data_IF_012546912355
#
_entry.id   IF_012546912355
#
_cell.length_a   1.000
_cell.length_b   1.000
_cell.length_c   1.000
_cell.angle_alpha   90.00
_cell.angle_beta   90.00
_cell.angle_gamma   90.00
#
_symmetry.space_group_name_H-M   'P 1'
#
loop_
_entity.id
_entity.type
_entity.pdbx_description
1 polymer ?
#
# COMPACT_ATOMS: atom_id res chain seq x y z
N UNK A 1 11.21 14.45 37.83
CA UNK A 1 11.92 12.72 37.53
C UNK A 1 10.43 11.68 37.93
N UNK A 2 10.01 11.02 36.58
CA UNK A 2 8.97 10.10 36.80
C UNK A 2 9.88 9.11 36.35
N UNK A 3 9.11 7.99 37.15
CA UNK A 3 9.60 6.28 36.65
C UNK A 3 8.60 6.21 35.62
N UNK A 4 9.03 5.87 34.73
CA UNK A 4 8.17 5.62 33.90
C UNK A 4 7.95 3.35 34.55
N UNK A 5 7.15 3.19 34.68
CA UNK A 5 6.60 1.55 34.68
C UNK A 5 7.54 0.47 34.01
N UNK A 6 8.46 -0.48 33.60
CA UNK A 6 8.21 -1.69 32.96
C UNK A 6 7.09 -1.82 32.56
N UNK A 7 7.42 -2.13 30.72
CA UNK A 7 6.13 -2.52 30.04
C UNK A 7 6.38 -4.11 29.86
N UNK A 8 5.86 -4.99 30.38
CA UNK A 8 6.07 -6.17 30.34
C UNK A 8 6.62 -7.12 28.98
N UNK A 9 7.93 -7.34 29.04
CA UNK A 9 8.52 -7.80 27.72
C UNK A 9 7.93 -9.40 27.74
N UNK A 10 6.79 -9.00 26.40
CA UNK A 10 6.85 -10.34 25.38
C UNK A 10 7.98 -10.90 25.02
N UNK A 11 8.27 -12.13 24.85
CA UNK A 11 9.45 -12.92 24.87
C UNK A 11 10.28 -12.63 23.07
N UNK A 12 10.41 -11.74 22.78
CA UNK A 12 10.63 -11.78 21.17
C UNK A 12 10.80 -10.01 21.13
N UNK A 13 10.45 -9.05 22.00
CA UNK A 13 11.06 -7.76 21.75
C UNK A 13 12.52 -7.24 22.06
N UNK A 14 13.02 -8.00 23.24
CA UNK A 14 14.31 -7.66 23.69
C UNK A 14 15.09 -8.18 22.53
N UNK A 15 15.09 -9.50 21.81
CA UNK A 15 15.68 -9.39 20.63
C UNK A 15 15.55 -8.33 19.67
N UNK A 16 14.30 -8.09 19.29
CA UNK A 16 14.44 -6.87 18.35
C UNK A 16 15.01 -5.49 19.00
N UNK A 17 14.65 -5.30 19.99
CA UNK A 17 15.54 -4.25 20.96
C UNK A 17 16.90 -4.03 21.07
N UNK A 18 17.79 -5.00 20.93
CA UNK A 18 18.93 -5.79 20.83
C UNK A 18 19.91 -5.30 19.58
N UNK A 19 18.72 -5.68 18.48
CA UNK A 19 19.34 -5.38 17.04
C UNK A 19 19.16 -3.94 16.64
N UNK A 20 17.69 -3.23 17.00
CA UNK A 20 18.37 -2.09 16.86
C UNK A 20 19.18 -0.96 17.39
N UNK A 21 19.57 -1.63 18.62
CA UNK A 21 20.77 -0.90 19.56
C UNK A 21 22.05 -1.03 18.87
N UNK A 22 22.69 -2.46 18.23
CA UNK A 22 23.27 -3.08 16.98
C UNK A 22 23.60 -2.05 15.92
N UNK A 23 22.27 -1.50 15.50
CA UNK A 23 22.29 -0.87 14.58
C UNK A 23 22.58 0.91 14.90
N UNK A 24 23.00 0.81 15.72
CA UNK A 24 22.63 2.76 16.10
C UNK A 24 21.54 3.44 16.77
N UNK A 25 20.28 2.50 16.75
CA UNK A 25 19.20 3.68 16.39
C UNK A 25 18.54 2.94 18.32
N UNK A 26 18.38 4.44 18.61
CA UNK A 26 17.14 3.71 19.80
C UNK A 26 16.25 3.92 19.43
N UNK A 27 15.29 2.47 20.30
CA UNK A 27 13.78 2.80 20.11
C UNK A 27 13.05 3.40 20.52
N UNK A 28 12.28 4.71 19.65
CA UNK A 28 11.82 5.83 20.01
C UNK A 28 10.12 5.42 19.53
N UNK A 29 9.57 4.40 19.11
CA UNK A 29 8.39 3.97 18.75
C UNK A 29 7.61 2.60 19.86
N UNK A 30 6.94 3.00 20.44
CA UNK A 30 5.93 2.48 21.32
C UNK A 30 5.18 1.52 20.24
N UNK A 31 5.79 0.25 20.12
CA UNK A 31 5.07 -1.40 19.71
C UNK A 31 3.66 -1.65 20.15
N UNK A 32 2.77 -0.83 20.21
CA UNK A 32 1.57 -0.84 20.62
C UNK A 32 0.17 -1.92 19.64
N UNK A 33 0.57 -1.90 18.51
CA UNK A 33 -0.34 -2.44 17.38
C UNK A 33 -0.41 -4.31 17.64
N UNK A 34 -1.46 -4.45 18.23
CA UNK A 34 -1.87 -6.18 18.77
C UNK A 34 -1.92 -6.53 17.31
N UNK A 35 -1.66 -8.26 17.09
CA UNK A 35 -1.93 -8.81 15.75
C UNK A 35 -3.39 -8.75 15.28
N UNK A 36 -4.67 -8.43 15.70
CA UNK A 36 -5.65 -8.14 14.92
C UNK A 36 -5.53 -6.42 14.58
N UNK A 37 -4.92 -5.65 15.17
CA UNK A 37 -4.71 -4.13 14.83
C UNK A 37 -3.63 -4.32 13.90
N UNK A 38 -2.99 -5.29 13.51
CA UNK A 38 -2.05 -5.07 12.67
C UNK A 38 -2.99 -6.02 11.14
N UNK A 39 -3.43 -6.99 11.50
CA UNK A 39 -4.57 -7.49 10.53
C UNK A 39 -5.46 -6.63 9.22
N UNK A 40 -6.10 -5.69 10.53
CA UNK A 40 -6.99 -5.00 10.17
C UNK A 40 -6.45 -3.67 9.47
N UNK A 41 -5.41 -3.13 9.47
CA UNK A 41 -4.57 -2.30 9.23
C UNK A 41 -4.29 -2.95 7.20
N UNK A 42 -4.28 -4.41 7.53
CA UNK A 42 -3.21 -4.78 6.46
C UNK A 42 -4.45 -5.33 5.13
N UNK A 43 -5.45 -5.41 5.88
CA UNK A 43 -6.93 -5.67 5.22
C UNK A 43 -7.70 -4.41 4.73
N UNK A 44 -7.07 -3.06 5.58
CA UNK A 44 -7.83 -2.15 5.07
C UNK A 44 -6.84 -1.52 3.49
N UNK A 45 -5.72 -1.42 3.72
CA UNK A 45 -4.43 -0.96 2.42
C UNK A 45 -4.84 -2.25 1.44
N UNK A 46 -4.71 -3.46 1.64
CA UNK A 46 -5.39 -3.83 0.05
C UNK A 46 -6.54 -4.09 0.00
N UNK A 47 -7.87 -3.56 0.51
CA UNK A 47 -8.91 -2.95 -0.11
C UNK A 47 -9.32 -3.87 -1.24
N UNK A 48 -9.44 -4.99 -0.85
CA UNK A 48 -9.97 -6.70 -1.63
C UNK A 48 -11.19 -6.02 -2.31
N UNK A 49 -12.16 -5.80 -1.89
CA UNK A 49 -13.68 -4.98 -2.48
C UNK A 49 -13.57 -4.48 -3.72
N UNK A 50 -12.41 -3.27 -3.75
CA UNK A 50 -12.57 -2.01 -4.34
C UNK A 50 -12.05 -2.40 -5.97
N UNK A 51 -10.81 -2.97 -5.45
CA UNK A 51 -9.89 -3.74 -6.53
C UNK A 51 -10.13 -4.75 -6.87
N UNK A 52 -11.10 -5.28 -6.44
CA UNK A 52 -11.85 -6.82 -7.09
C UNK A 52 -12.78 -6.39 -8.24
N UNK A 53 -13.79 -5.37 -7.62
CA UNK A 53 -15.11 -4.73 -8.21
C UNK A 53 -14.44 -4.08 -9.72
N UNK A 54 -13.57 -3.32 -9.61
CA UNK A 54 -13.32 -2.25 -10.55
C UNK A 54 -12.30 -3.33 -11.80
N UNK A 55 -11.69 -4.47 -11.52
CA UNK A 55 -11.44 -5.16 -12.23
C UNK A 55 -11.59 -6.38 -12.76
N UNK A 56 -13.11 -7.09 -12.13
CA UNK A 56 -13.53 -8.00 -12.85
C UNK A 56 -13.89 -7.91 -13.82
N UNK A 57 -14.40 -6.70 -14.52
CA UNK A 57 -14.74 -6.35 -15.97
C UNK A 57 -13.37 -6.72 -16.65
N UNK A 58 -12.55 -6.10 -16.48
CA UNK A 58 -11.55 -6.54 -17.72
C UNK A 58 -10.72 -8.02 -17.30
N UNK A 59 -10.65 -8.22 -16.03
CA UNK A 59 -10.63 -10.01 -15.78
C UNK A 59 -11.71 -11.04 -17.15
N UNK A 60 -13.25 -10.16 -16.96
CA UNK A 60 -14.27 -11.05 -17.83
C UNK A 60 -13.73 -11.31 -19.64
N UNK A 61 -13.23 -9.74 -19.65
CA UNK A 61 -13.22 -9.48 -21.04
C UNK A 61 -12.03 -10.19 -21.45
N UNK A 62 -11.09 -10.26 -21.02
CA UNK A 62 -9.60 -10.08 -21.27
C UNK A 62 -9.58 -12.26 -21.71
N UNK A 63 -10.13 -13.14 -20.31
CA UNK A 63 -9.48 -14.34 -20.63
C UNK A 63 -11.07 -15.07 -19.78
N UNK A 64 -12.19 -14.44 -19.91
CA UNK A 64 -13.98 -15.04 -19.32
C UNK A 64 -13.40 -15.18 -17.98
N UNK A 65 -14.54 -16.25 -17.39
CA UNK A 65 -14.65 -16.63 -16.31
C UNK A 65 -13.04 -17.58 -15.32
N UNK A 66 -12.93 -18.22 -16.41
CA UNK A 66 -11.63 -19.32 -15.64
C UNK A 66 -10.46 -18.68 -15.34
N UNK A 67 -10.16 -17.69 -16.10
CA UNK A 67 -8.94 -16.79 -15.74
C UNK A 67 -9.07 -15.83 -14.46
N UNK A 68 -10.44 -15.78 -14.09
CA UNK A 68 -10.79 -14.79 -13.24
C UNK A 68 -10.50 -15.63 -12.12
N UNK A 69 -11.22 -17.14 -11.78
CA UNK A 69 -10.68 -17.80 -10.51
C UNK A 69 -9.35 -18.47 -10.50
N UNK A 70 -8.88 -18.86 -11.64
CA UNK A 70 -7.76 -19.69 -11.51
C UNK A 70 -6.63 -19.22 -11.77
N UNK A 71 -6.76 -17.54 -12.28
CA UNK A 71 -5.16 -16.82 -12.45
C UNK A 71 -5.36 -15.73 -11.25
N UNK A 72 -6.25 -15.61 -10.61
CA UNK A 72 -6.08 -15.29 -8.90
C UNK A 72 -5.28 -15.98 -8.06
N UNK A 73 -6.07 -17.41 -7.79
CA UNK A 73 -5.25 -18.80 -7.03
C UNK A 73 -3.93 -18.93 -6.99
N UNK A 74 -3.52 -18.63 -8.60
CA UNK A 74 -2.09 -18.91 -9.16
C UNK A 74 -1.12 -17.27 -8.87
N UNK A 75 -1.69 -16.54 -9.11
CA UNK A 75 -1.15 -15.30 -8.65
C UNK A 75 -1.22 -14.46 -7.13
N UNK A 76 -2.12 -15.13 -6.43
CA UNK A 76 -2.29 -15.16 -4.92
C UNK A 76 -1.22 -15.95 -4.20
N UNK A 77 -0.54 -17.28 -4.71
CA UNK A 77 0.29 -18.14 -4.32
C UNK A 77 1.56 -17.18 -4.47
N UNK A 78 1.90 -16.66 -5.96
CA UNK A 78 3.11 -15.88 -6.18
C UNK A 78 3.77 -14.92 -5.07
N UNK A 79 2.57 -14.02 -5.01
CA UNK A 79 2.18 -13.02 -4.21
C UNK A 79 2.64 -13.08 -2.98
N UNK A 80 1.81 -14.71 -2.42
CA UNK A 80 2.24 -14.96 -1.18
C UNK A 80 4.15 -15.37 -0.76
N UNK A 81 4.44 -16.16 -1.59
CA UNK A 81 5.82 -16.45 -1.78
C UNK A 81 6.69 -15.35 -1.88
N UNK A 82 6.51 -14.43 -2.44
CA UNK A 82 7.18 -12.72 -2.58
C UNK A 82 6.67 -11.98 -1.13
N UNK A 83 5.35 -12.25 -0.25
CA UNK A 83 5.06 -11.52 0.71
C UNK A 83 6.27 -12.63 1.94
N UNK A 84 6.56 -13.51 1.83
CA UNK A 84 7.42 -14.47 2.61
C UNK A 84 8.67 -13.88 2.45
N UNK A 85 8.76 -13.69 1.11
CA UNK A 85 11.04 -13.03 1.08
C UNK A 85 10.91 -11.59 1.70
N UNK A 86 9.63 -11.15 1.65
CA UNK A 86 9.95 -9.62 2.06
C UNK A 86 9.77 -9.69 4.13
N UNK A 87 8.88 -10.54 4.12
CA UNK A 87 8.52 -11.21 5.73
C UNK A 87 10.56 -11.76 6.39
N UNK A 88 11.05 -12.22 5.69
CA UNK A 88 12.51 -12.46 5.86
C UNK A 88 13.06 -11.09 6.17
N UNK A 89 13.36 -10.55 5.23
CA UNK A 89 13.93 -8.73 4.63
C UNK A 89 13.34 -8.33 6.23
N UNK A 90 12.30 -7.93 6.62
CA UNK A 90 11.62 -7.12 7.46
C UNK A 90 11.95 -7.68 9.03
N UNK A 91 12.17 -9.15 9.39
CA UNK A 91 12.83 -9.82 10.50
C UNK A 91 14.20 -9.56 10.62
N UNK A 92 15.40 -9.23 9.72
CA UNK A 92 16.45 -8.96 9.73
C UNK A 92 16.68 -7.36 9.98
N UNK A 93 15.98 -6.62 9.20
CA UNK A 93 16.31 -5.19 9.56
C UNK A 93 15.08 -4.27 10.09
N UNK A 94 14.53 -4.54 11.48
CA UNK A 94 13.79 -3.57 12.56
C UNK A 94 14.29 -2.60 12.20
N UNK A 95 14.65 -1.87 11.21
CA UNK A 95 14.64 -0.42 11.25
C UNK A 95 13.53 0.83 10.33
N UNK A 96 13.38 1.12 11.43
CA UNK A 96 11.70 2.50 10.36
C UNK A 96 12.60 3.19 9.10
N UNK A 97 13.76 2.80 7.98
CA UNK A 97 14.29 3.48 7.38
C UNK A 97 13.59 3.14 5.88
N UNK A 98 12.22 1.74 5.88
CA UNK A 98 11.48 1.36 5.29
C UNK A 98 12.21 0.44 3.79
N UNK A 99 11.48 0.38 2.87
CA UNK A 99 11.75 -0.12 1.51
C UNK A 99 13.57 0.49 1.13
N UNK A 100 13.97 1.84 1.37
CA UNK A 100 14.77 2.07 0.71
C UNK A 100 16.06 1.85 1.22
N UNK A 101 16.23 1.96 2.81
CA UNK A 101 16.91 1.15 3.67
C UNK A 101 17.42 -0.21 3.45
N UNK A 102 16.41 -0.23 3.15
CA UNK A 102 16.61 -2.43 2.91
C UNK A 102 17.35 -2.33 1.53
N UNK A 103 16.82 -1.80 0.65
CA UNK A 103 17.83 -1.56 -0.72
C UNK A 103 19.09 -1.15 -0.13
N UNK A 104 19.28 0.06 0.09
CA UNK A 104 20.72 0.26 0.82
C UNK A 104 21.67 -0.41 1.46
N UNK A 105 20.90 -1.32 2.14
CA UNK A 105 21.83 -2.53 3.26
C UNK A 105 21.82 -3.43 2.63
N UNK A 106 21.17 -4.33 1.35
CA UNK A 106 21.41 -5.42 0.52
C UNK A 106 22.60 -5.23 -0.55
N UNK A 107 22.67 -3.47 -1.19
CA UNK A 107 23.18 -3.66 -2.20
C UNK A 107 24.93 -3.34 -1.73
N UNK A 108 25.86 -3.27 -2.65
CA UNK A 108 27.50 -3.40 -2.52
C UNK A 108 27.79 -1.99 -1.86
N UNK A 109 28.43 -1.29 -1.14
CA UNK A 109 28.67 -0.04 -0.20
C UNK A 109 28.74 0.95 -1.85
N UNK A 110 29.21 0.55 -2.87
CA UNK A 110 29.47 1.60 -3.83
C UNK A 110 28.07 1.35 -5.28
N UNK A 111 26.97 0.63 -4.81
CA UNK A 111 25.91 0.93 -5.42
C UNK A 111 24.49 0.96 -4.87
N UNK A 112 24.88 0.97 -3.37
CA UNK A 112 24.02 1.47 -2.05
C UNK A 112 23.54 2.90 -2.33
N UNK A 113 23.50 3.97 -2.62
CA UNK A 113 23.39 5.11 -2.81
C UNK A 113 22.60 5.06 -4.07
N UNK A 114 22.92 4.66 -5.04
CA UNK A 114 22.14 4.16 -6.51
C UNK A 114 20.93 3.57 -6.38
N UNK A 115 20.80 2.06 -5.47
CA UNK A 115 19.43 1.19 -5.49
C UNK A 115 18.76 1.51 -4.54
N UNK A 116 19.18 2.56 -3.29
CA UNK A 116 17.76 3.26 -2.48
C UNK A 116 17.53 4.43 -2.89
N UNK A 117 17.75 5.18 -4.33
CA UNK A 117 17.64 6.67 -5.00
C UNK A 117 16.71 5.53 -5.91
N UNK A 118 17.12 4.70 -6.84
CA UNK A 118 15.57 3.93 -7.77
C UNK A 118 14.68 3.33 -7.19
N UNK A 119 14.97 2.74 -5.83
CA UNK A 119 13.87 1.83 -5.23
C UNK A 119 13.02 3.38 -4.79
N UNK A 120 13.54 4.45 -4.35
CA UNK A 120 12.41 5.48 -4.25
C UNK A 120 12.02 6.03 -5.28
N UNK A 121 12.60 6.23 -6.36
CA UNK A 121 11.79 7.07 -7.72
C UNK A 121 10.33 5.79 -7.89
N UNK A 122 11.06 4.68 -8.01
CA UNK A 122 9.70 3.91 -8.17
C UNK A 122 8.81 3.37 -7.26
N UNK A 123 9.07 3.86 -5.68
CA UNK A 123 8.10 3.75 -4.96
C UNK A 123 6.95 4.74 -5.08
N UNK A 124 7.96 6.10 -5.49
CA UNK A 124 6.98 7.59 -5.50
C UNK A 124 5.84 7.50 -7.24
N UNK A 125 7.05 6.61 -7.90
CA UNK A 125 6.09 6.67 -9.16
C UNK A 125 4.83 5.49 -8.89
N UNK A 126 5.14 4.82 -8.23
CA UNK A 126 4.20 3.74 -7.85
C UNK A 126 3.11 4.52 -7.40
N UNK A 127 3.45 5.68 -6.30
CA UNK A 127 2.25 5.88 -5.35
C UNK A 127 1.37 6.93 -5.92
N UNK A 128 2.01 7.45 -6.93
CA UNK A 128 1.40 8.38 -7.64
C UNK A 128 0.66 7.78 -8.55
N UNK A 129 0.83 6.77 -9.44
CA UNK A 129 0.21 5.61 -10.27
C UNK A 129 -0.81 5.02 -9.43
N UNK A 130 -0.84 4.86 -8.52
CA UNK A 130 -1.71 4.06 -7.42
C UNK A 130 -2.79 4.77 -7.04
N UNK A 131 -2.48 6.17 -6.61
CA UNK A 131 -3.44 7.51 -6.07
C UNK A 131 -4.21 7.61 -7.67
N UNK A 132 -3.59 7.87 -8.87
CA UNK A 132 -4.50 8.06 -10.12
C UNK A 132 -5.47 6.88 -10.17
N UNK A 133 -4.89 5.96 -10.49
CA UNK A 133 -6.10 4.42 -10.75
C UNK A 133 -6.82 4.09 -10.00
N UNK A 134 -6.92 4.50 -8.13
CA UNK A 134 -8.12 4.32 -7.70
C UNK A 134 -9.09 5.95 -7.63
N UNK A 135 -8.59 7.01 -7.88
CA UNK A 135 -9.53 8.49 -8.04
C UNK A 135 -9.64 8.32 -9.53
N UNK A 136 -9.26 7.52 -10.33
CA UNK A 136 -10.33 7.03 -12.10
C UNK A 136 -11.34 6.09 -11.76
N UNK A 137 -10.78 5.04 -11.13
CA UNK A 137 -11.86 3.97 -10.97
C UNK A 137 -13.22 4.73 -10.00
N UNK A 138 -12.39 5.48 -9.30
CA UNK A 138 -14.38 6.07 -8.26
C UNK A 138 -14.54 7.30 -8.95
N UNK A 139 -13.87 8.07 -10.25
CA UNK A 139 -14.61 8.98 -11.09
C UNK A 139 -15.27 8.18 -11.90
N UNK A 140 -15.17 6.93 -12.36
CA UNK A 140 -15.82 5.97 -13.20
C UNK A 140 -17.21 5.79 -12.59
N UNK A 141 -16.72 5.11 -11.74
CA UNK A 141 -18.54 4.43 -10.66
C UNK A 141 -19.22 5.83 -10.46
N UNK A 142 -18.61 6.88 -10.35
CA UNK A 142 -19.51 8.15 -9.58
C UNK A 142 -20.38 8.56 -10.98
N UNK A 143 -19.62 8.64 -12.20
CA UNK A 143 -19.85 8.70 -13.76
C UNK A 143 -21.30 8.23 -14.49
N UNK A 144 -21.15 6.79 -14.02
CA UNK A 144 -22.10 5.69 -14.21
C UNK A 144 -23.32 5.50 -13.37
N UNK A 145 -23.05 6.23 -12.11
CA UNK A 145 -23.84 6.31 -11.31
C UNK A 145 -25.12 7.32 -11.06
N UNK A 146 -24.34 8.80 -11.97
CA UNK A 146 -25.01 9.74 -12.17
C UNK A 146 -26.01 9.54 -13.27
N UNK A 147 -25.56 9.04 -14.08
CA UNK A 147 -26.19 8.63 -15.24
C UNK A 147 -27.69 7.24 -15.15
N UNK A 148 -27.47 7.01 -14.45
CA UNK A 148 -28.08 5.70 -14.12
C UNK A 148 -29.59 6.56 -13.41
N UNK A 149 -29.09 6.72 -12.39
CA UNK A 149 -30.03 7.23 -10.93
C UNK A 149 -30.77 9.16 -11.43
N UNK A 150 -29.98 10.00 -11.44
CA UNK A 150 -30.40 11.23 -11.18
C UNK A 150 -30.53 11.83 -12.76
N UNK A 151 -29.55 12.02 -13.53
CA UNK A 151 -29.74 12.37 -15.06
C UNK A 151 -29.57 11.34 -16.20
N UNK A 152 -30.81 11.17 -16.60
CA UNK A 152 -30.77 10.24 -18.04
C UNK A 152 -29.75 11.00 -19.66
N UNK A 153 -29.85 12.49 -19.24
CA UNK A 153 -29.30 13.21 -20.66
C UNK A 153 -27.78 13.23 -19.91
N UNK A 154 -26.86 12.74 -18.80
CA UNK A 154 -25.76 12.82 -18.57
C UNK A 154 -25.15 11.39 -19.10
N UNK A 155 -24.54 11.73 -20.16
CA UNK A 155 -23.78 10.69 -21.41
C UNK A 155 -22.73 10.31 -20.53
N UNK A 156 -22.39 9.28 -19.77
CA UNK A 156 -21.08 9.59 -19.25
C UNK A 156 -19.97 9.42 -20.64
N UNK A 157 -19.30 10.69 -20.83
CA UNK A 157 -18.21 10.47 -22.11
C UNK A 157 -16.93 10.69 -21.54
N UNK A 158 -15.80 10.45 -22.13
CA UNK A 158 -14.27 10.90 -21.61
C UNK A 158 -14.41 12.16 -20.98
N UNK A 159 -14.81 12.69 -21.28
CA UNK A 159 -15.06 14.71 -20.88
C UNK A 159 -15.33 14.60 -19.56
N UNK A 160 -16.36 14.14 -19.44
CA UNK A 160 -17.14 14.25 -18.08
C UNK A 160 -16.43 13.59 -16.87
N UNK A 161 -16.33 12.73 -17.21
CA UNK A 161 -15.51 11.53 -16.60
C UNK A 161 -14.14 11.92 -16.07
N UNK A 162 -13.15 12.64 -16.93
CA UNK A 162 -12.23 13.57 -17.05
C UNK A 162 -12.36 14.88 -15.42
N UNK A 163 -13.58 15.68 -16.15
CA UNK A 163 -13.91 16.36 -14.64
C UNK A 163 -14.28 16.27 -13.59
N UNK A 164 -15.43 15.17 -13.40
CA UNK A 164 -14.92 14.56 -12.28
C UNK A 164 -14.06 14.22 -11.53
N UNK A 165 -13.36 13.28 -12.08
CA UNK A 165 -11.94 12.76 -11.63
C UNK A 165 -10.95 13.85 -11.18
N UNK A 166 -10.90 15.36 -12.03
CA UNK A 166 -10.17 16.44 -11.55
C UNK A 166 -10.95 17.23 -10.22
N UNK A 167 -11.70 16.56 -10.22
CA UNK A 167 -12.49 17.30 -8.48
C UNK A 167 -12.32 16.92 -7.95
N UNK A 168 -12.73 14.99 -7.46
CA UNK A 168 -11.68 14.38 -7.04
C UNK A 168 -10.25 14.82 -6.61
N UNK A 169 -9.68 15.03 -7.60
CA UNK A 169 -8.45 14.79 -7.46
C UNK A 169 -7.74 16.37 -6.50
N UNK A 170 -8.82 16.83 -6.91
CA UNK A 170 -8.59 18.63 -5.85
C UNK A 170 -8.84 18.42 -4.94
N UNK A 171 -9.89 17.73 -4.35
CA UNK A 171 -10.27 17.70 -3.17
C UNK A 171 -10.08 16.66 -2.33
N UNK A 172 -9.19 15.31 -2.84
CA UNK A 172 -8.37 14.94 -1.85
C UNK A 172 -6.64 15.56 -1.87
N UNK A 173 -6.37 16.87 -2.88
CA UNK A 173 -5.17 17.20 -2.47
C UNK A 173 -5.46 18.55 -1.96
N UNK A 174 -6.94 19.07 -1.56
CA UNK A 174 -7.17 19.59 -0.30
C UNK A 174 -7.08 19.22 0.91
N UNK A 175 -7.80 18.03 0.85
CA UNK A 175 -7.68 17.61 2.62
C UNK A 175 -6.59 17.10 3.10
N UNK A 176 -5.74 16.69 2.11
CA UNK A 176 -4.25 16.19 2.28
C UNK A 176 -3.41 17.63 2.57
N UNK A 177 -3.77 18.38 2.29
CA UNK A 177 -2.79 19.72 2.13
C UNK A 177 -3.36 20.69 3.52
N UNK A 178 -4.79 20.50 3.79
CA UNK A 178 -5.29 21.36 5.23
C UNK A 178 -6.12 20.19 6.64
N UNK A 179 -6.11 19.24 6.33
CA UNK A 179 -6.61 17.89 7.20
C UNK A 179 -5.65 17.51 7.60
#
# INVERSE_FOLDING_TARGET
MSISKPVDPRPGADADSRRLHELGYAQELDRGMGWFSNFAVSFTVISILTGGITTYYLAMNAGGPRTATIGWLFVGLMSTLVGLAMAEVCSAYPTAGGLYYWAAKMAKPAHAPIASWSTGWYNLIGQVAVTASNVFGLATIIGFFLQITVWESFAAKPCQILVIYLLILAAHGIINSFG
#
